data_IF_320168755005
#
_entry.id   IF_320168755005
#
_cell.length_a   1.000
_cell.length_b   1.000
_cell.length_c   1.000
_cell.angle_alpha   90.00
_cell.angle_beta   90.00
_cell.angle_gamma   90.00
#
_symmetry.space_group_name_H-M   'P 1'
#
loop_
_entity.id
_entity.type
_entity.pdbx_description
1 polymer ?
#
# COMPACT_ATOMS: atom_id res chain seq x y z
N UNK A 1 13.05 -19.94 -6.96
CA UNK A 1 12.50 -19.59 -7.02
C UNK A 1 11.73 -18.79 -7.15
N UNK A 2 11.53 -18.23 -7.07
CA UNK A 2 11.17 -17.05 -6.93
C UNK A 2 10.99 -16.46 -7.60
N UNK A 3 9.71 -16.17 -7.43
CA UNK A 3 9.00 -15.68 -8.25
C UNK A 3 8.21 -14.63 -8.13
N UNK A 4 8.41 -13.33 -8.13
CA UNK A 4 8.58 -12.83 -8.04
C UNK A 4 7.69 -12.21 -8.05
N UNK A 5 6.83 -12.35 -9.07
CA UNK A 5 5.68 -12.06 -9.86
C UNK A 5 5.05 -11.49 -9.23
N UNK A 6 4.64 -11.82 -8.08
CA UNK A 6 3.61 -10.87 -7.39
C UNK A 6 4.04 -9.74 -6.72
N UNK A 7 3.47 -8.50 -6.59
CA UNK A 7 4.04 -7.44 -5.87
C UNK A 7 3.58 -7.67 -4.52
N UNK A 8 4.90 -7.03 -3.58
CA UNK A 8 4.67 -7.76 -2.11
C UNK A 8 3.89 -6.42 -1.31
N UNK A 9 2.58 -6.30 -1.51
CA UNK A 9 1.56 -5.52 -0.59
C UNK A 9 2.13 -5.23 0.60
N UNK A 10 1.95 -5.75 1.63
CA UNK A 10 2.44 -5.92 2.55
C UNK A 10 4.17 -4.93 2.72
N UNK A 11 4.48 -5.20 1.88
CA UNK A 11 6.07 -3.99 1.83
C UNK A 11 5.68 -2.99 1.01
N UNK A 12 4.43 -2.69 0.13
CA UNK A 12 4.31 -1.30 -0.11
C UNK A 12 3.46 -0.83 0.81
N UNK A 13 2.82 -1.31 1.52
CA UNK A 13 2.41 -0.20 2.81
C UNK A 13 3.08 -0.43 3.90
N UNK A 14 4.49 -1.29 4.11
CA UNK A 14 5.22 -1.28 5.26
C UNK A 14 5.02 -1.95 6.59
N UNK A 15 4.20 -2.66 6.11
CA UNK A 15 3.40 -3.56 7.37
C UNK A 15 3.81 -5.36 7.34
N UNK A 16 3.75 -5.53 8.52
CA UNK A 16 4.30 -7.08 8.52
C UNK A 16 3.39 -7.74 7.54
N UNK A 17 3.38 -9.08 7.62
CA UNK A 17 2.68 -9.92 6.91
C UNK A 17 1.46 -10.59 8.24
N UNK A 18 1.92 -10.58 9.25
CA UNK A 18 1.08 -10.31 9.90
C UNK A 18 0.36 -9.31 10.32
N UNK A 19 -0.21 -8.48 9.65
CA UNK A 19 -0.35 -7.08 10.22
C UNK A 19 -2.11 -7.38 10.01
N UNK A 20 -3.19 -6.80 10.87
CA UNK A 20 -4.19 -7.56 11.16
C UNK A 20 -4.62 -5.99 10.50
N UNK A 21 -6.18 -6.28 9.96
CA UNK A 21 -7.09 -4.98 8.89
C UNK A 21 -6.76 -3.84 9.78
N UNK A 22 -6.39 -3.44 10.85
CA UNK A 22 -6.89 -2.27 11.14
C UNK A 22 -5.21 -1.89 11.12
N UNK A 23 -4.16 -2.62 11.19
CA UNK A 23 -2.85 -2.00 10.71
C UNK A 23 -2.54 -1.59 9.11
N UNK A 24 -3.34 -2.41 8.42
CA UNK A 24 -3.17 -2.29 7.29
C UNK A 24 -3.91 -0.94 6.55
N UNK A 25 -4.82 -0.82 7.65
CA UNK A 25 -5.63 0.37 7.31
C UNK A 25 -5.20 1.61 7.66
N UNK A 26 -4.31 1.66 8.96
CA UNK A 26 -3.50 2.87 9.55
C UNK A 26 -2.30 3.01 8.33
N UNK A 27 -1.74 1.46 7.77
CA UNK A 27 -0.57 2.29 6.85
C UNK A 27 -0.95 3.03 5.67
N UNK A 28 -1.94 2.34 5.16
CA UNK A 28 -2.45 2.66 3.79
C UNK A 28 -3.08 4.51 3.95
N UNK A 29 -3.21 4.96 5.48
CA UNK A 29 -3.80 6.03 5.59
C UNK A 29 -2.49 7.00 5.15
N UNK A 30 -1.55 6.40 6.24
CA UNK A 30 -0.52 7.17 6.28
C UNK A 30 0.31 7.39 5.22
N UNK A 31 0.23 6.35 4.53
CA UNK A 31 1.19 6.68 3.08
C UNK A 31 0.49 7.65 1.85
N UNK A 32 -1.09 7.31 1.89
CA UNK A 32 -1.95 8.01 1.21
C UNK A 32 -1.90 9.55 1.53
N UNK A 33 -1.54 9.71 2.89
CA UNK A 33 -1.38 11.35 3.12
C UNK A 33 0.25 11.56 2.54
N UNK A 34 0.68 11.20 2.73
CA UNK A 34 2.35 11.04 2.15
C UNK A 34 2.37 11.29 0.94
N UNK A 35 1.90 10.33 0.30
CA UNK A 35 1.52 10.56 -1.51
C UNK A 35 0.65 11.32 -1.99
N UNK A 36 -0.33 11.58 -1.82
CA UNK A 36 -1.27 12.68 -2.38
C UNK A 36 -0.38 13.21 -3.13
N UNK A 37 -1.38 13.57 -4.26
CA UNK A 37 -0.45 14.18 -5.06
C UNK A 37 -0.71 15.86 -5.07
N UNK A 38 -1.34 16.17 -3.57
CA UNK A 38 -1.84 17.59 -3.30
C UNK A 38 -0.85 17.55 -2.67
N UNK A 39 -0.01 17.15 -1.74
CA UNK A 39 0.84 17.44 -0.88
C UNK A 39 2.03 16.98 -1.68
N UNK A 40 2.28 15.90 -2.34
CA UNK A 40 3.62 15.86 -2.81
C UNK A 40 3.36 15.46 -4.40
N UNK A 41 4.21 16.35 -4.65
CA UNK A 41 4.21 16.98 -5.64
C UNK A 41 5.27 16.20 -6.80
N UNK A 42 6.05 15.10 -6.32
CA UNK A 42 7.09 14.49 -7.19
C UNK A 42 6.06 13.73 -8.41
N UNK A 43 7.17 13.59 -8.99
CA UNK A 43 6.54 12.67 -10.23
C UNK A 43 5.93 11.13 -10.03
N UNK A 44 6.85 10.44 -8.93
CA UNK A 44 7.20 9.49 -8.56
C UNK A 44 5.51 9.11 -7.24
N UNK A 45 5.06 9.88 -7.08
CA UNK A 45 4.35 10.27 -5.63
C UNK A 45 2.81 9.31 -6.58
N UNK A 46 2.27 10.10 -7.39
CA UNK A 46 1.05 9.41 -8.16
C UNK A 46 1.45 8.11 -8.55
N UNK A 47 2.36 7.15 -8.69
CA UNK A 47 2.85 6.40 -9.73
C UNK A 47 2.49 5.52 -7.76
N UNK A 48 3.40 5.91 -6.92
CA UNK A 48 3.40 5.51 -5.26
C UNK A 48 1.71 5.30 -4.80
N UNK A 49 0.89 6.38 -5.46
CA UNK A 49 -0.04 6.35 -4.94
C UNK A 49 -1.50 5.70 -5.41
N UNK A 50 -0.82 5.43 -6.55
CA UNK A 50 -1.72 4.13 -6.96
C UNK A 50 -1.21 2.86 -6.36
N UNK A 51 0.40 2.66 -6.36
CA UNK A 51 0.86 0.71 -5.63
C UNK A 51 0.07 0.88 -4.28
N UNK A 52 -0.21 2.02 -3.54
CA UNK A 52 -0.40 1.70 -2.18
C UNK A 52 -1.68 1.64 -2.11
N UNK A 53 -2.78 2.12 -3.36
CA UNK A 53 -4.09 2.23 -3.05
C UNK A 53 -4.65 0.51 -3.46
N UNK A 54 -3.71 0.19 -4.30
CA UNK A 54 -3.81 -0.97 -5.20
C UNK A 54 -3.35 -2.43 -3.94
N UNK A 55 -2.46 -2.19 -3.10
CA UNK A 55 -2.23 -2.79 -1.85
C UNK A 55 -2.90 -2.82 -0.86
N UNK A 56 -3.83 -2.05 -0.56
CA UNK A 56 -4.65 -1.62 0.09
C UNK A 56 -6.06 -2.71 -0.70
N UNK A 57 -6.09 -2.36 -1.50
CA UNK A 57 -7.53 -2.79 -2.36
C UNK A 57 -7.56 -4.69 -2.17
N UNK A 58 -6.30 -5.10 -2.83
CA UNK A 58 -5.94 -6.51 -2.48
C UNK A 58 -6.03 -6.59 -1.04
N UNK A 59 -5.28 -6.53 -0.22
CA UNK A 59 -5.22 -6.99 1.33
C UNK A 59 -6.56 -6.26 1.55
N UNK A 60 -7.38 -5.61 1.37
CA UNK A 60 -8.50 -5.65 2.67
C UNK A 60 -9.63 -6.41 1.74
N UNK A 61 -9.41 -6.74 0.92
CA UNK A 61 -10.63 -7.58 0.13
C UNK A 61 -10.17 -9.02 0.58
N UNK A 62 -9.20 -9.50 1.03
CA UNK A 62 -9.42 -10.58 1.35
C UNK A 62 -10.40 -10.89 3.13
N UNK A 63 -10.76 -9.67 3.11
CA UNK A 63 -11.47 -10.26 4.53
C UNK A 63 -12.57 -10.88 4.40
N UNK A 64 -13.42 -11.13 3.29
CA UNK A 64 -14.74 -11.45 3.43
C UNK A 64 -14.46 -12.80 3.76
#
# INVERSE_FOLDING_TARGET
MATMNEKDYYEILGVSKDASSRDIQKAFQQKARKLHPDVNKEPDAEEKFKEVSEAYAVLSDEQK
#
